data_IF_502263621379
#
_entry.id   IF_502263621379
#
_cell.length_a   1.000
_cell.length_b   1.000
_cell.length_c   1.000
_cell.angle_alpha   90.00
_cell.angle_beta   90.00
_cell.angle_gamma   90.00
#
_symmetry.space_group_name_H-M   'P 1'
#
loop_
_entity.id
_entity.type
_entity.pdbx_description
1 polymer ?
#
# COMPACT_ATOMS: atom_id res chain seq x y z
N UNK A 1 5.21 -4.34 -15.16
CA UNK A 1 3.95 -5.46 -15.33
C UNK A 1 4.03 -6.76 -14.15
N UNK A 2 4.59 -7.32 -13.33
CA UNK A 2 4.67 -7.97 -12.28
C UNK A 2 3.98 -7.56 -11.08
N UNK A 3 4.78 -5.96 -11.05
CA UNK A 3 4.10 -5.35 -9.67
C UNK A 3 2.83 -4.99 -9.92
N UNK A 4 2.05 -4.70 -10.88
CA UNK A 4 0.43 -4.68 -11.03
C UNK A 4 -0.36 -6.11 -11.19
N UNK A 5 0.25 -7.39 -10.97
CA UNK A 5 -0.63 -8.44 -10.90
C UNK A 5 -0.02 -8.96 -9.29
N UNK A 6 0.71 -8.36 -8.93
CA UNK A 6 0.97 -8.91 -7.36
C UNK A 6 -0.11 -7.97 -6.59
N UNK A 7 -1.17 -8.70 -5.75
CA UNK A 7 -1.85 -8.45 -4.94
C UNK A 7 -1.40 -7.55 -3.55
N UNK A 8 -0.04 -7.97 -3.08
CA UNK A 8 0.29 -7.43 -2.10
C UNK A 8 0.84 -5.98 -2.19
N UNK A 9 1.13 -5.83 -3.99
CA UNK A 9 2.16 -4.84 -4.19
C UNK A 9 0.71 -3.63 -4.80
N UNK A 10 -0.35 -3.90 -5.52
CA UNK A 10 -1.55 -3.26 -5.70
C UNK A 10 -2.39 -3.41 -4.89
N UNK A 11 -3.02 -2.34 -4.42
CA UNK A 11 -4.49 -2.09 -3.74
C UNK A 11 -5.34 -2.94 -4.82
N UNK A 12 -5.29 -2.75 -5.90
CA UNK A 12 -6.44 -2.74 -6.83
C UNK A 12 -5.85 -3.56 -8.21
N UNK A 13 -5.10 -4.81 -8.25
CA UNK A 13 -4.23 -5.08 -9.58
C UNK A 13 -5.21 -5.04 -10.82
N UNK A 14 -4.16 -4.24 -11.71
CA UNK A 14 -4.65 -4.06 -13.35
C UNK A 14 -4.03 -5.12 -13.89
N UNK A 15 -3.35 -6.29 -13.66
CA UNK A 15 -3.37 -7.49 -14.31
C UNK A 15 -4.16 -8.62 -13.00
N UNK A 16 -4.28 -9.82 -13.97
CA UNK A 16 -4.94 -11.10 -13.23
C UNK A 16 -3.78 -12.07 -13.96
N UNK A 17 -3.14 -12.55 -12.91
CA UNK A 17 -2.02 -13.32 -13.27
C UNK A 17 -1.93 -15.02 -12.46
N UNK A 18 -1.75 -15.94 -13.66
CA UNK A 18 -1.73 -17.24 -13.24
C UNK A 18 -0.15 -17.70 -13.47
N UNK A 19 0.32 -18.72 -12.76
CA UNK A 19 1.13 -19.09 -12.53
C UNK A 19 2.40 -18.12 -11.19
N UNK A 20 4.02 -18.56 -10.76
CA UNK A 20 4.37 -17.14 -9.98
C UNK A 20 4.91 -16.37 -10.04
N UNK A 21 3.74 -15.11 -9.87
CA UNK A 21 4.08 -13.58 -9.67
C UNK A 21 4.85 -13.41 -8.43
N UNK A 22 5.74 -14.42 -7.66
CA UNK A 22 6.71 -13.74 -6.40
C UNK A 22 5.11 -14.34 -5.49
N UNK A 23 6.41 -13.67 -4.28
CA UNK A 23 5.37 -13.39 -2.52
C UNK A 23 5.72 -12.33 -2.07
N UNK A 24 4.90 -12.48 -1.07
CA UNK A 24 4.70 -11.07 -0.07
C UNK A 24 6.48 -10.67 0.51
N UNK A 25 7.32 -11.77 0.99
CA UNK A 25 8.60 -12.20 1.68
C UNK A 25 9.73 -11.60 0.10
N UNK A 26 9.61 -12.33 -0.61
CA UNK A 26 10.23 -11.60 -1.65
C UNK A 26 9.38 -11.46 -3.11
N UNK A 27 9.04 -10.35 -3.24
CA UNK A 27 8.28 -9.91 -4.36
C UNK A 27 8.99 -9.90 -5.67
N UNK A 28 10.18 -10.12 -6.14
CA UNK A 28 11.10 -9.98 -7.00
C UNK A 28 11.72 -11.73 -7.57
N UNK A 29 10.85 -12.61 -6.53
CA UNK A 29 11.11 -14.14 -6.79
C UNK A 29 9.88 -14.69 -7.90
N UNK A 30 9.89 -14.15 -9.16
CA UNK A 30 8.62 -14.20 -10.10
C UNK A 30 9.30 -15.29 -10.64
N UNK A 31 8.75 -15.83 -11.16
CA UNK A 31 8.96 -16.54 -12.24
C UNK A 31 8.92 -16.15 -14.13
N UNK A 32 9.68 -16.72 -15.33
CA UNK A 32 10.16 -16.28 -16.55
C UNK A 32 8.66 -15.89 -17.20
N UNK A 33 8.39 -14.95 -18.08
CA UNK A 33 7.27 -14.37 -18.69
C UNK A 33 7.09 -15.55 -18.93
N UNK A 34 7.52 -16.91 -19.72
CA UNK A 34 7.39 -17.97 -20.96
C UNK A 34 6.29 -19.11 -19.51
N UNK A 35 6.44 -18.95 -18.13
CA UNK A 35 5.74 -19.57 -17.61
C UNK A 35 4.24 -18.72 -17.05
N UNK A 36 4.30 -17.40 -16.56
CA UNK A 36 3.25 -16.77 -16.25
C UNK A 36 2.19 -16.50 -17.39
N UNK A 37 0.89 -16.95 -17.22
CA UNK A 37 0.06 -15.78 -17.76
C UNK A 37 -0.37 -15.00 -17.22
N UNK A 38 -0.89 -13.89 -18.23
CA UNK A 38 -1.50 -12.68 -17.95
C UNK A 38 -2.67 -12.54 -18.47
N UNK A 39 -4.20 -11.92 -17.90
CA UNK A 39 -4.98 -10.82 -18.47
C UNK A 39 -5.17 -9.84 -17.71
N UNK A 40 -5.99 -8.83 -18.56
CA UNK A 40 -6.28 -7.68 -17.80
C UNK A 40 -7.48 -7.92 -16.51
N UNK A 41 -7.14 -7.31 -15.54
CA UNK A 41 -8.26 -7.68 -14.42
C UNK A 41 -9.64 -6.88 -14.63
N UNK A 42 -10.48 -7.28 -13.97
CA UNK A 42 -11.99 -6.60 -14.20
C UNK A 42 -11.64 -5.36 -13.68
N UNK A 43 -10.66 -5.06 -12.91
CA UNK A 43 -10.45 -3.82 -12.15
C UNK A 43 -9.90 -2.55 -13.83
N UNK A 44 -9.12 -2.92 -14.44
CA UNK A 44 -8.80 -2.63 -15.66
C UNK A 44 -10.02 -1.78 -15.98
N UNK A 45 -11.20 -2.13 -16.65
CA UNK A 45 -12.34 -1.65 -17.02
C UNK A 45 -12.54 -0.35 -16.46
N UNK A 46 -11.93 -0.33 -15.51
CA UNK A 46 -12.25 1.32 -15.14
C UNK A 46 -11.42 2.38 -16.27
N UNK A 47 -10.18 1.93 -15.86
CA UNK A 47 -9.52 2.51 -17.12
C UNK A 47 -10.09 2.76 -18.67
N UNK A 48 -10.46 1.18 -19.50
CA UNK A 48 -10.44 1.11 -20.82
C UNK A 48 -11.31 0.85 -21.03
N UNK A 49 -12.64 0.73 -20.49
CA UNK A 49 -14.11 0.88 -21.12
C UNK A 49 -14.36 1.76 -22.11
N UNK A 50 -13.82 2.80 -21.77
CA UNK A 50 -14.39 4.48 -22.91
C UNK A 50 -13.39 4.70 -23.50
N UNK A 51 -12.31 4.47 -24.05
CA UNK A 51 -10.99 4.40 -24.47
C UNK A 51 -11.34 4.79 -25.79
N UNK A 52 -12.64 3.84 -26.92
CA UNK A 52 -12.91 3.71 -28.18
C UNK A 52 -14.29 4.94 -28.43
N UNK A 53 -14.33 5.33 -27.54
CA UNK A 53 -15.41 6.17 -27.54
C UNK A 53 -15.50 7.80 -27.90
N UNK A 54 -14.25 8.13 -28.30
CA UNK A 54 -13.85 9.45 -28.88
C UNK A 54 -13.25 10.40 -27.15
N UNK A 55 -13.21 9.60 -26.09
CA UNK A 55 -12.95 10.43 -24.49
C UNK A 55 -11.20 10.76 -24.61
N UNK A 56 -10.37 10.52 -25.65
CA UNK A 56 -9.07 10.42 -25.32
C UNK A 56 -8.42 10.75 -26.38
N UNK A 57 -6.97 11.66 -26.13
CA UNK A 57 -6.15 12.34 -27.23
C UNK A 57 -5.04 11.03 -27.45
N UNK A 58 -5.47 10.95 -29.08
CA UNK A 58 -4.33 10.37 -29.19
C UNK A 58 -2.71 10.47 -30.16
N UNK A 59 -1.98 10.13 -29.14
CA UNK A 59 -0.30 10.54 -30.18
C UNK A 59 0.00 9.54 -31.23
N UNK A 60 1.12 9.56 -31.43
CA UNK A 60 1.65 9.08 -32.45
C UNK A 60 2.54 8.06 -31.17
N UNK A 61 2.73 6.91 -31.01
CA UNK A 61 3.68 5.64 -30.73
C UNK A 61 5.58 6.28 -30.97
N UNK A 62 6.38 5.61 -30.02
CA UNK A 62 7.67 6.13 -30.25
C UNK A 62 8.26 5.53 -31.62
N UNK A 63 8.00 5.01 -32.56
CA UNK A 63 8.33 4.96 -33.95
C UNK A 63 7.36 5.60 -35.23
N UNK A 64 6.42 5.72 -34.66
CA UNK A 64 5.40 6.60 -35.45
C UNK A 64 4.54 5.70 -36.00
N UNK A 65 4.62 4.18 -36.42
CA UNK A 65 4.21 3.46 -36.51
C UNK A 65 2.46 3.32 -36.35
N UNK A 66 2.06 3.56 -34.90
CA UNK A 66 0.87 3.43 -34.54
C UNK A 66 0.47 4.56 -33.39
N UNK A 67 -0.72 4.73 -33.35
CA UNK A 67 -1.06 5.60 -32.32
C UNK A 67 -1.39 5.14 -30.82
N UNK A 68 -1.15 5.77 -29.90
CA UNK A 68 -1.25 5.88 -28.37
C UNK A 68 -1.43 6.86 -28.03
N UNK A 69 -2.66 6.32 -26.60
CA UNK A 69 -3.68 7.37 -25.74
C UNK A 69 -2.63 8.15 -24.82
N UNK A 70 -2.89 9.70 -24.85
CA UNK A 70 -2.14 10.52 -24.05
C UNK A 70 -2.25 10.01 -22.44
N UNK A 71 -3.48 10.03 -22.06
CA UNK A 71 -4.01 9.16 -20.58
C UNK A 71 -5.43 8.57 -21.38
N UNK A 72 -5.60 7.55 -20.04
CA UNK A 72 -6.34 6.71 -20.02
C UNK A 72 -8.60 7.46 -19.31
N UNK A 73 -9.39 7.12 -20.04
CA UNK A 73 -10.15 7.58 -19.51
C UNK A 73 -10.91 7.13 -18.19
N UNK A 74 -9.91 7.45 -16.76
CA UNK A 74 -10.22 6.67 -15.76
C UNK A 74 -11.38 7.12 -15.09
N UNK A 75 -12.21 5.83 -14.67
CA UNK A 75 -13.75 6.44 -14.49
C UNK A 75 -13.69 6.65 -12.77
N UNK A 76 -12.39 6.27 -12.08
CA UNK A 76 -12.57 6.30 -10.99
C UNK A 76 -10.89 7.06 -11.00
N UNK A 77 -10.82 8.59 -9.69
CA UNK A 77 -9.86 8.64 -9.25
C UNK A 77 -8.80 7.66 -9.32
N UNK A 78 -8.16 6.73 -10.11
CA UNK A 78 -6.85 5.80 -10.09
C UNK A 78 -5.62 6.17 -9.28
N UNK A 79 -5.55 7.38 -8.89
CA UNK A 79 -3.91 7.90 -8.65
C UNK A 79 -4.24 7.78 -7.16
N UNK A 80 -5.21 7.83 -6.79
CA UNK A 80 -5.41 7.99 -5.17
C UNK A 80 -5.59 6.15 -5.00
N UNK A 81 -6.27 5.33 -5.62
CA UNK A 81 -7.10 4.03 -5.40
C UNK A 81 -5.75 3.61 -5.16
N UNK A 82 -4.53 3.25 -6.39
CA UNK A 82 -3.60 2.22 -6.51
C UNK A 82 -1.96 2.87 -5.58
N UNK A 83 -2.15 4.45 -5.54
CA UNK A 83 -1.37 5.07 -5.75
C UNK A 83 0.19 4.77 -6.65
N UNK A 84 1.25 5.37 -6.41
CA UNK A 84 2.71 5.22 -6.61
C UNK A 84 3.91 5.66 -5.68
N UNK A 85 4.80 5.26 -6.46
CA UNK A 85 6.21 5.28 -5.45
C UNK A 85 6.99 5.73 -6.76
N UNK A 86 8.06 6.77 -6.39
CA UNK A 86 9.16 6.95 -7.90
C UNK A 86 10.09 8.35 -7.47
N UNK A 87 10.91 8.13 -7.87
CA UNK A 87 12.16 9.00 -7.66
C UNK A 87 12.44 9.31 -9.22
N UNK A 88 12.55 10.64 -9.95
CA UNK A 88 12.80 11.05 -10.91
C UNK A 88 13.71 12.28 -11.10
N UNK A 89 14.82 12.79 -11.27
CA UNK A 89 15.51 14.03 -12.06
C UNK A 89 15.69 15.04 -10.33
N UNK A 90 15.61 14.45 -9.13
CA UNK A 90 15.64 15.43 -7.87
C UNK A 90 14.23 15.52 -7.16
N UNK A 91 12.95 15.17 -7.58
CA UNK A 91 11.55 14.90 -7.23
C UNK A 91 11.19 13.80 -6.83
N UNK A 92 10.71 13.18 -6.18
CA UNK A 92 10.34 12.22 -5.74
C UNK A 92 8.63 12.01 -5.65
N UNK A 93 8.00 10.99 -5.49
CA UNK A 93 6.43 10.79 -5.09
C UNK A 93 6.09 9.65 -4.51
N UNK A 94 4.93 9.48 -3.45
CA UNK A 94 5.22 8.25 -2.78
C UNK A 94 3.50 9.22 -2.20
N UNK A 95 2.82 8.26 -3.07
CA UNK A 95 1.48 8.46 -2.72
C UNK A 95 0.58 7.10 -2.60
N UNK A 96 0.13 6.92 -1.26
CA UNK A 96 -0.39 5.71 -0.54
C UNK A 96 -1.67 5.00 -1.09
N UNK A 97 -2.04 3.95 -1.58
CA UNK A 97 -3.41 3.42 -1.94
C UNK A 97 -4.22 4.12 -0.93
N UNK A 98 -5.78 4.05 -1.82
CA UNK A 98 -6.78 4.54 -0.68
C UNK A 98 -7.78 3.35 -1.28
N UNK A 99 -8.94 3.45 -0.26
CA UNK A 99 -10.14 2.42 -0.34
C UNK A 99 -11.48 3.29 -1.37
N UNK A 100 -11.77 2.64 -2.63
CA UNK A 100 -11.89 2.86 -3.85
C UNK A 100 -13.60 3.41 -3.26
N UNK A 101 -14.31 3.00 -2.42
CA UNK A 101 -15.79 3.17 -1.95
C UNK A 101 -15.75 4.77 -0.87
N UNK A 102 -14.52 4.67 -0.26
CA UNK A 102 -14.39 5.96 0.55
C UNK A 102 -13.92 7.38 -0.40
N UNK A 103 -12.89 7.01 -1.47
CA UNK A 103 -12.45 7.89 -2.74
C UNK A 103 -13.57 8.10 -3.43
N UNK A 104 -14.39 7.15 -3.88
CA UNK A 104 -15.64 7.88 -4.85
C UNK A 104 -16.97 8.25 -4.02
N UNK A 105 -17.56 8.20 -2.36
CA UNK A 105 -18.27 8.69 -2.13
C UNK A 105 -17.67 10.15 -1.87
N UNK A 106 -16.13 10.27 -1.50
CA UNK A 106 -15.61 11.14 -1.27
C UNK A 106 -15.91 12.66 -2.72
N UNK A 107 -15.95 12.09 -3.59
CA UNK A 107 -15.58 13.15 -5.31
C UNK A 107 -17.21 12.94 -5.50
N UNK A 108 -18.27 12.17 -5.46
CA UNK A 108 -19.46 12.38 -5.54
C UNK A 108 -20.05 13.79 -4.43
N UNK A 109 -19.41 13.68 -2.73
CA UNK A 109 -19.65 14.35 -1.79
C UNK A 109 -19.22 16.19 -2.58
N UNK A 110 -17.88 16.09 -3.74
CA UNK A 110 -17.19 17.26 -3.30
C UNK A 110 -18.05 18.18 -4.69
N UNK A 111 -19.03 16.87 -5.86
CA UNK A 111 -19.89 16.95 -7.08
C UNK A 111 -21.10 18.27 -6.57
N UNK A 112 -21.42 17.55 -5.28
CA UNK A 112 -22.65 18.17 -4.66
C UNK A 112 -22.63 19.27 -4.76
N UNK A 113 -21.29 19.50 -3.52
CA UNK A 113 -20.74 20.29 -2.34
C UNK A 113 -19.09 20.88 -2.93
N UNK A 114 -19.01 21.63 -3.87
CA UNK A 114 -17.42 21.75 -4.80
C UNK A 114 -16.58 22.67 -3.90
N UNK A 115 -17.64 23.42 -2.59
CA UNK A 115 -16.14 23.93 -1.27
C UNK A 115 -16.79 22.93 -0.22
N UNK A 116 -16.57 22.26 -0.64
CA UNK A 116 -16.68 20.93 0.98
C UNK A 116 -14.87 21.23 1.36
N UNK A 117 -14.92 21.62 2.66
CA UNK A 117 -13.72 21.40 3.20
C UNK A 117 -13.12 20.07 3.57
N UNK A 118 -11.97 19.81 3.68
CA UNK A 118 -10.98 18.69 4.26
C UNK A 118 -11.64 18.07 5.26
N UNK A 119 -12.09 18.49 6.18
CA UNK A 119 -12.97 17.95 7.00
C UNK A 119 -13.84 16.95 6.68
N UNK A 120 -15.09 17.55 6.28
CA UNK A 120 -16.08 17.06 5.59
C UNK A 120 -16.07 15.86 4.79
N UNK A 121 -14.40 16.46 3.39
CA UNK A 121 -13.85 14.88 2.87
C UNK A 121 -13.70 14.13 3.29
N UNK A 122 -12.57 14.33 5.25
CA UNK A 122 -12.33 13.03 5.21
C UNK A 122 -13.32 12.47 6.34
N UNK A 123 -14.25 13.12 6.41
CA UNK A 123 -15.67 12.14 7.07
C UNK A 123 -15.82 10.62 5.95
N UNK A 124 -15.17 10.93 4.45
CA UNK A 124 -15.35 9.62 3.77
C UNK A 124 -14.21 9.02 3.65
N UNK A 125 -13.18 9.66 3.89
CA UNK A 125 -11.47 9.51 3.27
C UNK A 125 -10.91 8.83 4.52
N UNK A 126 -10.76 7.87 5.61
CA UNK A 126 -10.34 7.70 6.84
C UNK A 126 -9.00 7.83 6.40
N UNK A 127 -8.42 7.35 5.63
CA UNK A 127 -6.87 7.05 5.21
C UNK A 127 -6.25 6.55 4.29
N UNK A 128 -5.27 6.30 4.29
CA UNK A 128 -4.93 5.33 3.19
C UNK A 128 -5.25 3.86 3.83
N UNK A 129 -5.66 3.06 2.30
CA UNK A 129 -6.01 1.79 2.64
C UNK A 129 -5.01 0.67 1.70
N UNK A 130 -3.74 0.33 2.37
CA UNK A 130 -3.16 -0.94 2.08
C UNK A 130 -3.63 -1.96 1.82
N UNK A 131 -2.96 -2.89 1.01
CA UNK A 131 -3.37 -4.42 0.72
C UNK A 131 -2.34 -5.14 2.07
N UNK A 132 -2.96 -4.64 3.12
CA UNK A 132 -2.86 -5.94 4.03
C UNK A 132 -3.54 -4.98 5.70
N UNK A 133 -3.80 -6.72 6.56
CA UNK A 133 -4.94 -5.87 7.44
C UNK A 133 -4.06 -5.14 8.88
N UNK A 134 -2.85 -5.11 8.31
CA UNK A 134 -1.67 -4.18 9.72
C UNK A 134 -2.53 -3.17 9.79
N UNK A 135 -2.27 -2.37 10.99
CA UNK A 135 -3.18 -1.16 11.66
C UNK A 135 -2.18 -0.22 11.14
N UNK A 136 -3.21 1.10 11.09
CA UNK A 136 -2.12 2.23 10.41
C UNK A 136 -2.59 3.25 12.08
N UNK A 137 -1.28 3.38 12.69
CA UNK A 137 -1.50 3.94 13.85
C UNK A 137 -1.19 5.62 13.88
N UNK A 138 -1.05 6.10 13.10
CA UNK A 138 -0.95 7.44 12.85
C UNK A 138 -2.17 8.20 13.44
N UNK A 139 -2.29 9.04 14.03
CA UNK A 139 -3.25 9.91 14.65
C UNK A 139 -4.12 10.46 13.62
N UNK A 140 -5.70 10.84 13.60
CA UNK A 140 -6.13 11.50 13.14
C UNK A 140 -6.01 12.78 12.50
N UNK A 141 -5.43 13.27 13.71
CA UNK A 141 -4.95 14.82 13.49
C UNK A 141 -3.53 14.68 12.74
N UNK A 142 -2.77 14.41 12.36
CA UNK A 142 -1.35 13.72 11.73
C UNK A 142 -1.84 13.66 10.03
N UNK A 143 -3.05 12.78 10.16
CA UNK A 143 -3.59 12.27 8.59
C UNK A 143 -3.94 13.60 8.21
N UNK A 144 -4.80 14.34 9.25
CA UNK A 144 -5.45 15.60 7.92
C UNK A 144 -4.17 16.84 7.79
N UNK A 145 -3.10 16.93 8.53
CA UNK A 145 -2.45 17.61 7.91
C UNK A 145 -1.33 17.11 6.75
N UNK A 146 -1.69 15.86 6.83
CA UNK A 146 -0.87 15.13 5.86
C UNK A 146 -1.99 15.49 4.10
N UNK A 147 -2.74 15.17 4.52
CA UNK A 147 -4.03 15.60 3.20
C UNK A 147 -4.28 16.99 2.71
N UNK A 148 -3.86 18.39 3.86
CA UNK A 148 -3.88 19.21 3.95
C UNK A 148 -2.47 19.59 2.88
N UNK A 149 -1.32 19.32 3.01
CA UNK A 149 0.02 19.64 2.75
C UNK A 149 0.33 19.18 1.62
N UNK A 150 -0.61 17.46 1.14
CA UNK A 150 0.53 17.03 0.62
C UNK A 150 1.46 15.66 0.88
N UNK A 151 1.88 16.21 2.31
CA UNK A 151 3.60 15.59 2.54
C UNK A 151 3.26 15.17 3.82
N UNK A 152 4.02 13.94 4.24
CA UNK A 152 4.31 13.65 5.84
C UNK A 152 4.91 12.02 6.08
N UNK A 153 4.36 11.37 6.72
CA UNK A 153 4.51 10.33 6.94
C UNK A 153 3.24 9.39 7.87
N UNK A 154 2.81 8.10 7.54
CA UNK A 154 2.03 7.25 8.17
C UNK A 154 2.46 6.06 9.02
N UNK A 155 2.43 5.84 10.06
CA UNK A 155 2.76 4.66 11.12
C UNK A 155 2.03 3.18 11.09
N UNK A 156 2.62 2.13 10.48
CA UNK A 156 1.66 1.31 10.35
C UNK A 156 2.46 0.11 11.26
N UNK A 157 2.12 -0.81 11.73
CA UNK A 157 1.98 -1.70 13.14
C UNK A 157 1.29 -2.99 12.90
N UNK A 158 2.08 -4.26 12.97
CA UNK A 158 1.64 -5.64 12.63
C UNK A 158 0.58 -5.57 13.72
N UNK A 159 -0.53 -6.44 12.90
CA UNK A 159 -1.50 -7.40 14.09
C UNK A 159 -1.01 -8.38 15.01
N UNK A 160 -1.40 -8.51 16.09
CA UNK A 160 -0.93 -10.03 16.83
C UNK A 160 -2.19 -10.17 17.50
N UNK A 161 -2.15 -11.28 18.47
CA UNK A 161 -3.13 -11.77 19.25
C UNK A 161 -2.03 -12.73 20.12
N UNK A 162 -2.78 -13.53 21.14
CA UNK A 162 -2.24 -14.57 21.96
C UNK A 162 -2.32 -15.68 21.90
N UNK A 163 -2.07 -16.84 21.59
CA UNK A 163 -2.22 -18.09 21.65
C UNK A 163 -1.55 -19.72 22.36
N UNK A 164 -2.65 -19.74 23.37
CA UNK A 164 -1.69 -20.50 24.37
C UNK A 164 -0.53 -20.54 25.06
N UNK A 165 -0.57 -19.07 25.26
CA UNK A 165 1.15 -18.22 25.85
C UNK A 165 1.97 -17.63 24.63
N UNK A 166 1.91 -18.03 23.64
CA UNK A 166 2.44 -17.75 22.36
C UNK A 166 1.91 -16.48 21.83
N UNK A 167 2.19 -15.46 21.01
CA UNK A 167 2.61 -13.93 20.47
C UNK A 167 2.40 -15.01 18.96
N UNK A 168 1.37 -14.69 18.30
CA UNK A 168 1.14 -14.74 16.64
C UNK A 168 0.95 -13.77 15.96
N UNK A 169 1.52 -13.49 15.25
CA UNK A 169 1.47 -12.12 14.11
C UNK A 169 1.24 -12.79 12.90
N UNK A 170 -0.22 -12.16 13.22
CA UNK A 170 -1.09 -12.46 11.33
C UNK A 170 -0.94 -11.57 10.38
N UNK A 171 -0.80 -10.27 10.80
CA UNK A 171 -0.54 -9.02 9.07
C UNK A 171 0.58 -8.53 9.59
N UNK A 172 1.02 -8.26 8.80
CA UNK A 172 2.65 -7.30 8.59
C UNK A 172 2.69 -5.60 7.93
N UNK A 173 3.05 -4.87 8.55
CA UNK A 173 2.74 -3.62 7.57
C UNK A 173 3.25 -3.34 6.22
N UNK A 174 3.28 -2.62 5.25
CA UNK A 174 3.27 -2.84 3.85
C UNK A 174 4.24 -2.91 3.52
N UNK A 175 4.92 -4.09 2.73
CA UNK A 175 6.45 -4.63 2.03
C UNK A 175 7.19 -4.30 3.04
N UNK A 176 6.67 -5.66 4.50
CA UNK A 176 7.81 -5.79 5.21
C UNK A 176 7.75 -7.14 4.76
N UNK A 177 8.89 -7.93 4.62
CA UNK A 177 9.04 -9.36 4.80
C UNK A 177 9.23 -10.13 5.92
N UNK A 178 8.27 -11.28 6.65
CA UNK A 178 8.49 -11.84 7.39
C UNK A 178 9.85 -12.17 7.55
N UNK A 179 10.38 -12.99 6.98
CA UNK A 179 12.34 -13.23 6.61
C UNK A 179 12.71 -12.26 7.11
N UNK A 180 12.63 -11.32 6.50
CA UNK A 180 13.54 -10.24 7.17
C UNK A 180 13.26 -9.83 8.43
N UNK A 181 12.13 -9.95 8.95
CA UNK A 181 11.71 -9.41 10.27
C UNK A 181 12.44 -10.67 11.13
N UNK A 182 11.95 -11.98 11.08
CA UNK A 182 12.42 -12.98 11.51
C UNK A 182 14.02 -13.05 11.50
N UNK A 183 14.92 -12.45 10.85
CA UNK A 183 16.23 -12.54 10.61
C UNK A 183 16.53 -10.86 11.44
N UNK A 184 16.04 -9.97 12.09
CA UNK A 184 15.94 -8.88 13.16
C UNK A 184 15.64 -9.55 14.40
N UNK A 185 14.88 -10.16 14.74
CA UNK A 185 14.42 -10.76 16.16
C UNK A 185 15.59 -11.37 16.48
N UNK A 186 15.89 -12.70 15.52
CA UNK A 186 16.93 -13.35 15.51
C UNK A 186 18.48 -12.74 15.90
N UNK A 187 18.54 -11.85 15.36
CA UNK A 187 19.82 -11.04 15.57
C UNK A 187 19.67 -10.58 16.95
N UNK A 188 18.75 -9.67 17.20
CA UNK A 188 18.81 -9.08 18.90
C UNK A 188 18.89 -10.37 20.08
N UNK A 189 18.41 -11.45 19.35
CA UNK A 189 18.28 -12.86 20.69
C UNK A 189 19.66 -13.45 20.84
N UNK A 190 20.64 -13.75 19.80
CA UNK A 190 21.76 -13.32 19.43
C UNK A 190 22.73 -12.32 20.50
N UNK A 191 22.37 -11.37 19.93
CA UNK A 191 22.83 -10.10 21.29
C UNK A 191 22.41 -10.15 22.35
N UNK A 192 21.68 -11.00 22.63
CA UNK A 192 21.15 -11.12 24.43
C UNK A 192 20.20 -9.99 24.61
N UNK A 193 19.85 -9.49 23.39
CA UNK A 193 18.73 -8.31 23.88
C UNK A 193 17.19 -8.89 24.05
N UNK A 194 16.75 -9.82 23.60
CA UNK A 194 15.52 -10.40 24.05
C UNK A 194 15.78 -11.70 24.88
N UNK A 195 15.77 -11.83 26.01
CA UNK A 195 16.41 -12.87 27.13
C UNK A 195 15.04 -13.46 27.39
N UNK A 196 13.94 -12.67 27.30
CA UNK A 196 12.60 -13.53 27.38
C UNK A 196 12.44 -14.20 25.95
N UNK A 197 12.49 -14.13 24.86
CA UNK A 197 12.17 -14.97 23.92
C UNK A 197 12.79 -16.29 23.85
N UNK A 198 12.37 -17.71 23.67
CA UNK A 198 12.94 -18.70 23.72
C UNK A 198 13.17 -19.32 22.10
N UNK A 199 12.28 -19.09 21.17
CA UNK A 199 12.14 -19.74 20.58
C UNK A 199 11.12 -18.63 18.91
N UNK A 200 11.53 -18.42 17.53
CA UNK A 200 10.94 -17.72 16.48
C UNK A 200 10.72 -18.96 15.42
N UNK A 201 9.40 -18.82 14.88
CA UNK A 201 8.66 -19.69 13.96
C UNK A 201 8.29 -19.14 12.62
N UNK A 202 8.39 -19.39 11.60
CA UNK A 202 7.60 -18.93 10.37
C UNK A 202 6.50 -20.45 10.36
N UNK A 203 5.45 -19.90 10.48
CA UNK A 203 4.15 -20.91 10.22
C UNK A 203 3.29 -20.56 9.30
N UNK A 204 4.11 -19.62 8.17
CA UNK A 204 2.65 -18.79 7.15
C UNK A 204 2.98 -20.28 6.18
N UNK A 205 1.43 -20.39 5.80
CA UNK A 205 1.33 -21.65 4.70
C UNK A 205 -0.23 -20.69 3.61
N UNK A 206 -0.38 -21.81 3.13
CA UNK A 206 -1.57 -21.46 1.94
C UNK A 206 -2.62 -20.37 2.13
N UNK A 207 -3.14 -20.86 3.51
CA UNK A 207 -4.49 -20.46 4.05
C UNK A 207 -4.30 -19.36 5.33
N UNK A 208 -3.00 -19.59 5.68
CA UNK A 208 -2.32 -18.12 6.36
C UNK A 208 -0.90 -17.54 5.76
N UNK A 209 -1.42 -16.53 5.29
CA UNK A 209 -0.33 -15.86 4.17
C UNK A 209 0.59 -15.53 5.40
N UNK A 210 0.51 -15.54 6.06
CA UNK A 210 1.42 -14.82 7.43
C UNK A 210 1.18 -15.19 8.85
N UNK A 211 2.08 -16.03 8.97
CA UNK A 211 1.86 -16.54 10.91
C UNK A 211 3.32 -16.71 11.43
N UNK A 212 3.66 -15.53 11.99
CA UNK A 212 4.96 -15.31 13.05
C UNK A 212 4.88 -15.76 14.01
N UNK A 213 5.14 -16.77 14.84
CA UNK A 213 5.00 -17.34 16.38
C UNK A 213 6.42 -16.68 17.32
N UNK A 214 5.86 -15.91 17.78
CA UNK A 214 6.99 -15.26 19.00
C UNK A 214 6.91 -16.94 20.31
N UNK A 215 7.90 -17.23 20.47
CA UNK A 215 7.60 -17.85 21.93
C UNK A 215 8.35 -17.58 23.00
N UNK A 216 7.52 -16.93 24.18
CA UNK A 216 8.28 -16.78 25.11
C UNK A 216 9.01 -17.69 26.30
N UNK A 217 9.51 -17.48 26.77
CA UNK A 217 10.74 -18.37 27.81
C UNK A 217 9.35 -18.77 28.87
N UNK A 218 8.23 -18.39 29.09
CA UNK A 218 7.40 -18.65 30.10
C UNK A 218 6.10 -17.47 30.10
N UNK A 219 4.80 -18.42 30.48
CA UNK A 219 3.65 -17.78 30.29
C UNK A 219 3.39 -16.38 31.03
N UNK A 220 4.69 -16.54 32.45
CA UNK A 220 4.41 -15.15 32.80
C UNK A 220 4.84 -13.98 32.10
N UNK A 221 5.70 -13.70 31.22
CA UNK A 221 6.37 -12.74 30.39
C UNK A 221 4.90 -12.24 29.77
N UNK A 222 5.11 -10.80 29.99
CA UNK A 222 4.32 -9.76 29.74
C UNK A 222 4.28 -9.42 27.80
N UNK A 223 3.21 -10.07 27.12
CA UNK A 223 3.62 -9.62 25.75
C UNK A 223 3.26 -8.76 25.19
N UNK A 224 2.26 -8.04 25.92
CA UNK A 224 2.39 -6.57 25.81
C UNK A 224 3.60 -5.63 25.72
N UNK A 225 4.57 -5.75 26.76
CA UNK A 225 5.75 -5.04 26.80
C UNK A 225 7.04 -5.84 25.94
N UNK A 226 6.86 -6.92 25.73
CA UNK A 226 7.51 -7.29 24.86
C UNK A 226 7.47 -6.88 23.25
N UNK A 227 6.31 -6.80 22.95
CA UNK A 227 5.40 -6.27 21.80
C UNK A 227 5.78 -5.01 21.09
N UNK A 228 5.48 -4.32 22.21
CA UNK A 228 6.12 -2.74 22.57
C UNK A 228 7.40 -2.76 22.29
N UNK A 229 8.18 -3.79 22.92
CA UNK A 229 10.20 -3.08 22.66
C UNK A 229 10.03 -3.69 21.11
N UNK A 230 9.62 -4.39 20.19
CA UNK A 230 9.70 -5.39 19.22
C UNK A 230 9.00 -4.32 18.07
N UNK A 231 7.83 -3.55 17.99
CA UNK A 231 7.52 -2.21 17.42
C UNK A 231 8.50 -1.22 17.61
N UNK A 232 9.20 -1.11 18.31
CA UNK A 232 10.42 0.17 18.39
C UNK A 232 11.62 -0.59 17.85
N UNK A 233 12.10 -1.61 17.42
CA UNK A 233 13.47 -2.24 17.08
C UNK A 233 12.99 -2.90 16.22
N UNK A 234 12.26 -3.42 15.44
CA UNK A 234 12.17 -4.10 14.47
C UNK A 234 10.88 -3.50 12.98
N UNK A 235 10.96 -4.14 11.77
CA UNK A 235 9.90 -3.79 10.89
C UNK A 235 8.97 -4.02 11.14
N UNK A 236 8.48 -4.84 12.60
CA UNK A 236 6.68 -4.20 13.20
C UNK A 236 5.90 -3.75 13.17
N UNK A 237 7.19 -2.21 13.41
CA UNK A 237 5.99 -1.08 12.85
C UNK A 237 7.43 -0.12 12.07
N UNK A 238 6.66 0.18 11.36
CA UNK A 238 7.09 0.63 9.89
C UNK A 238 6.03 2.36 9.69
N UNK A 239 7.28 3.11 9.05
CA UNK A 239 6.59 4.61 8.64
C UNK A 239 6.89 4.82 7.32
N UNK A 240 6.04 5.19 6.83
CA UNK A 240 6.09 5.02 5.38
C UNK A 240 5.49 6.52 4.78
N UNK A 241 6.72 7.22 4.17
CA UNK A 241 6.86 8.56 3.60
C UNK A 241 5.54 9.30 2.49
N UNK A 242 5.21 9.58 2.40
CA UNK A 242 4.00 10.65 2.06
C UNK A 242 4.24 11.88 1.20
N UNK A 243 4.40 11.68 -0.02
CA UNK A 243 4.78 12.90 -0.85
C UNK A 243 3.71 13.03 -2.25
N UNK A 244 2.66 13.73 -2.02
CA UNK A 244 1.48 13.46 -3.04
C UNK A 244 1.82 14.69 -4.36
N UNK A 245 2.81 14.01 -5.05
CA UNK A 245 3.28 14.69 -6.12
C UNK A 245 3.06 14.57 -7.04
N UNK A 246 2.05 15.34 -8.21
CA UNK A 246 1.64 14.20 -9.13
C UNK A 246 1.74 15.45 -10.60
N UNK A 247 1.72 14.95 -11.78
CA UNK A 247 1.72 15.58 -13.12
C UNK A 247 -0.05 15.95 -12.88
N UNK A 248 -0.39 17.82 -12.47
CA UNK A 248 -1.73 17.93 -13.22
C UNK A 248 -2.33 18.21 -14.37
N UNK A 249 -3.63 18.41 -14.62
CA UNK A 249 -4.03 18.78 -15.75
C UNK A 249 -3.26 19.68 -16.69
N UNK A 250 -2.56 20.93 -16.03
CA UNK A 250 -1.49 21.58 -16.89
C UNK A 250 -0.49 21.31 -17.33
N UNK A 251 -0.08 19.95 -16.90
CA UNK A 251 1.07 19.19 -17.59
C UNK A 251 2.32 19.39 -16.35
N UNK A 252 1.99 20.00 -15.47
CA UNK A 252 3.48 20.70 -14.09
C UNK A 252 3.44 19.74 -12.69
N UNK A 253 4.57 19.62 -12.74
CA UNK A 253 4.70 18.76 -11.53
C UNK A 253 3.99 19.48 -9.77
N UNK A 254 3.01 19.09 -9.25
CA UNK A 254 3.02 20.01 -8.10
C UNK A 254 2.69 19.02 -6.81
N UNK A 255 2.51 19.33 -5.97
CA UNK A 255 2.55 18.49 -4.56
C UNK A 255 1.21 18.91 -4.32
N UNK A 256 -0.09 18.16 -4.17
CA UNK A 256 -1.59 18.15 -4.14
C UNK A 256 -2.31 18.14 -2.67
N UNK A 257 -2.95 19.00 -1.79
CA UNK A 257 -3.36 18.36 -1.15
C UNK A 257 -4.56 17.54 -1.42
N UNK A 258 -5.52 16.62 -0.39
CA UNK A 258 -6.64 15.78 -1.04
C UNK A 258 -7.85 16.38 -1.81
N UNK A 259 -8.29 17.86 -0.86
CA UNK A 259 -9.40 17.99 -1.78
C UNK A 259 -8.99 18.91 -3.39
N UNK A 260 -8.08 19.30 -3.50
CA UNK A 260 -6.71 19.39 -5.03
C UNK A 260 -6.99 18.77 -5.70
N UNK A 261 -6.85 17.58 -4.96
CA UNK A 261 -6.95 15.90 -6.27
C UNK A 261 -7.94 15.96 -7.00
N UNK A 262 -8.83 15.79 -5.74
CA UNK A 262 -10.27 15.17 -6.12
C UNK A 262 -11.22 16.29 -7.30
N UNK A 263 -10.82 17.61 -6.53
CA UNK A 263 -11.16 18.90 -7.40
C UNK A 263 -10.72 18.94 -9.23
N UNK A 264 -9.43 18.11 -9.17
CA UNK A 264 -8.89 18.52 -10.47
C UNK A 264 -9.00 17.27 -11.34
N UNK A 265 -9.24 16.12 -10.54
CA UNK A 265 -9.58 14.73 -11.00
C UNK A 265 -11.44 14.63 -11.81
#
# INVERSE_FOLDING_TARGET
MVLMAQPFSYRYPLVDGQGNWGAPDDPKSFAAMRYTESRLSRFSEVLLNELGQGTVEWGQNFDGTMKEPKMLPARLPHILLNGVTGIAVGMATDIPPHNVREVANAAVHLIENPKASLDEVMDFVQGPDYPTEAEIITPKADLKKVYRTGRGSIKMRAVWHKENGDIVITALPHQVSGSKLLEQIAAQMRAKKLPMVEDLRDESDHENPTRIVIVPRSNRIDSEQLMNHLFASTDLEKSFRVNLNMLGLDHRPEVKGLVEILSEC
#
